data_IF_719092603735
#
_entry.id   IF_719092603735
#
_cell.length_a   1.000
_cell.length_b   1.000
_cell.length_c   1.000
_cell.angle_alpha   90.00
_cell.angle_beta   90.00
_cell.angle_gamma   90.00
#
_symmetry.space_group_name_H-M   'P 1'
#
loop_
_entity.id
_entity.type
_entity.pdbx_description
1 polymer ?
#
# COMPACT_ATOMS: atom_id res chain seq x y z
N UNK A 1 -9.23 -19.53 -2.29
CA UNK A 1 -8.98 -18.55 -3.32
C UNK A 1 -7.88 -17.58 -2.16
N UNK A 2 -6.66 -17.26 -2.92
CA UNK A 2 -5.87 -16.35 -1.98
C UNK A 2 -6.82 -15.14 -1.42
N UNK A 3 -6.01 -14.36 -0.40
CA UNK A 3 -6.33 -13.10 -0.04
C UNK A 3 -5.18 -11.88 -0.50
N UNK A 4 -5.62 -10.91 -1.33
CA UNK A 4 -4.72 -10.17 -2.13
C UNK A 4 -4.62 -9.35 -1.12
N UNK A 5 -3.32 -9.50 -0.41
CA UNK A 5 -2.37 -7.98 0.15
C UNK A 5 -2.17 -7.22 -0.97
N UNK A 6 -2.45 -5.71 -0.55
CA UNK A 6 -2.23 -4.91 -1.71
C UNK A 6 -1.08 -3.76 -0.81
N UNK A 7 0.23 -3.18 -0.75
CA UNK A 7 0.52 -2.41 -0.12
C UNK A 7 1.17 -1.29 -1.35
N UNK A 8 1.16 0.00 -0.78
CA UNK A 8 1.84 1.15 -1.28
C UNK A 8 2.81 1.54 -0.60
N UNK A 9 3.90 1.89 -0.89
CA UNK A 9 5.15 2.35 -0.37
C UNK A 9 6.23 3.64 -1.16
N UNK A 10 6.67 4.23 -1.12
CA UNK A 10 7.15 4.72 -2.25
C UNK A 10 8.65 5.75 -1.98
N UNK A 11 9.21 5.41 -1.15
CA UNK A 11 10.76 5.69 -0.78
C UNK A 11 11.79 4.59 -0.38
N UNK A 12 12.82 4.65 -0.11
CA UNK A 12 13.98 3.82 0.00
C UNK A 12 13.87 3.61 1.88
N UNK A 13 13.70 4.45 2.48
CA UNK A 13 12.93 4.65 4.08
C UNK A 13 11.89 3.44 4.54
N UNK A 14 10.74 3.73 3.75
CA UNK A 14 9.54 3.43 3.94
C UNK A 14 9.63 1.48 3.64
N UNK A 15 10.40 1.67 2.40
CA UNK A 15 10.85 -0.09 2.08
C UNK A 15 11.49 -0.45 2.76
N UNK A 16 12.67 -0.01 3.58
CA UNK A 16 13.29 -0.98 4.49
C UNK A 16 12.73 -0.17 6.00
N UNK A 17 12.41 0.27 6.50
CA UNK A 17 11.46 0.34 7.84
C UNK A 17 10.13 -0.08 8.15
N UNK A 18 9.78 -0.11 6.94
CA UNK A 18 8.24 -0.27 7.06
C UNK A 18 7.75 -1.49 6.47
N UNK A 19 7.87 -1.81 5.03
CA UNK A 19 7.78 -2.63 4.11
C UNK A 19 8.29 -4.19 4.63
N UNK A 20 9.52 -3.79 4.50
CA UNK A 20 10.80 -4.90 4.90
C UNK A 20 9.70 -6.20 6.01
N UNK A 21 9.83 -5.13 7.20
CA UNK A 21 9.48 -5.75 8.44
C UNK A 21 7.88 -6.34 8.16
N UNK A 22 6.95 -5.83 7.13
CA UNK A 22 5.85 -6.33 7.11
C UNK A 22 6.13 -7.44 6.58
N UNK A 23 6.00 -7.52 5.25
CA UNK A 23 6.95 -8.55 4.28
C UNK A 23 7.00 -10.04 5.29
N UNK A 24 8.49 -9.99 6.16
CA UNK A 24 8.71 -10.79 7.49
C UNK A 24 7.09 -11.12 8.15
N UNK A 25 6.68 -10.39 8.78
CA UNK A 25 5.29 -10.73 9.37
C UNK A 25 4.86 -11.34 8.93
N UNK A 26 4.30 -11.10 7.91
CA UNK A 26 3.67 -11.95 7.06
C UNK A 26 3.65 -13.19 6.62
N UNK A 27 4.77 -14.03 7.03
CA UNK A 27 5.40 -15.47 6.86
C UNK A 27 4.25 -16.19 8.11
N UNK A 28 4.13 -15.68 9.26
CA UNK A 28 3.28 -16.01 10.11
C UNK A 28 1.51 -15.90 9.62
N UNK A 29 1.22 -15.10 8.74
CA UNK A 29 -0.09 -15.36 8.27
C UNK A 29 -0.79 -16.32 8.25
N UNK A 30 -1.63 -16.36 8.43
CA UNK A 30 -2.39 -17.91 8.80
C UNK A 30 -2.99 -18.53 7.22
N UNK A 31 -3.42 -17.21 6.43
CA UNK A 31 -3.96 -17.63 5.27
C UNK A 31 -3.44 -17.87 4.05
N UNK A 32 -3.56 -18.36 2.57
CA UNK A 32 -3.27 -18.24 1.80
C UNK A 32 -3.05 -16.56 1.21
N UNK A 33 -2.02 -16.21 1.06
CA UNK A 33 -2.23 -14.65 0.19
C UNK A 33 -1.63 -14.63 -1.08
N UNK A 34 -1.84 -13.46 -1.30
CA UNK A 34 -1.28 -12.71 -2.85
C UNK A 34 -0.41 -11.43 -2.35
N UNK A 35 0.86 -10.87 -2.54
CA UNK A 35 1.28 -9.89 -2.54
C UNK A 35 1.68 -8.80 -3.46
N UNK A 36 1.02 -8.27 -3.39
CA UNK A 36 1.41 -6.97 -4.41
C UNK A 36 2.06 -5.73 -3.54
N UNK A 37 2.59 -4.83 -4.40
CA UNK A 37 3.26 -3.88 -3.79
C UNK A 37 3.18 -2.74 -4.98
N UNK A 38 2.26 -1.77 -4.90
CA UNK A 38 2.08 -0.98 -5.85
C UNK A 38 3.36 0.30 -5.18
N UNK A 39 3.95 1.20 -5.98
CA UNK A 39 4.98 1.98 -5.83
C UNK A 39 4.68 3.45 -6.61
N UNK A 40 3.68 4.42 -5.84
CA UNK A 40 3.24 5.55 -5.79
C UNK A 40 4.59 6.38 -6.45
N UNK A 41 4.32 7.49 -7.28
CA UNK A 41 4.85 8.58 -7.68
C UNK A 41 6.05 9.09 -6.54
N UNK A 42 7.50 9.57 -6.44
CA UNK A 42 7.99 10.36 -5.50
C UNK A 42 9.01 11.18 -6.00
N UNK A 43 8.84 12.04 -5.61
CA UNK A 43 10.07 13.15 -5.96
C UNK A 43 11.42 12.83 -5.56
N UNK A 44 11.64 11.97 -4.81
CA UNK A 44 12.57 11.58 -4.07
C UNK A 44 13.21 10.43 -4.23
N UNK A 45 11.95 9.65 -5.23
CA UNK A 45 12.07 8.27 -5.62
C UNK A 45 14.06 8.63 -6.12
N UNK A 46 14.80 7.25 -5.83
CA UNK A 46 15.95 6.69 -6.20
C UNK A 46 15.70 5.77 -7.89
N UNK A 47 14.76 5.28 -7.99
CA UNK A 47 14.36 4.77 -8.51
C UNK A 47 14.69 2.88 -8.42
N UNK A 48 15.89 2.78 -7.74
CA UNK A 48 15.88 1.57 -6.82
C UNK A 48 15.22 0.89 -6.38
N UNK A 49 13.88 1.41 -5.98
CA UNK A 49 12.98 1.05 -5.09
C UNK A 49 12.31 -0.52 -6.07
N UNK A 50 11.77 -0.08 -6.66
CA UNK A 50 10.97 -1.44 -7.51
C UNK A 50 11.86 -2.55 -7.68
N UNK A 51 13.26 -2.02 -7.89
CA UNK A 51 14.22 -3.81 -7.52
C UNK A 51 14.21 -4.06 -6.48
N UNK A 52 14.56 -3.45 -5.42
CA UNK A 52 14.33 -3.93 -4.14
C UNK A 52 13.57 -4.27 -3.32
N UNK A 53 12.23 -4.04 -3.94
CA UNK A 53 11.24 -4.94 -3.60
C UNK A 53 10.90 -6.09 -4.35
N UNK A 54 11.13 -6.35 -5.83
CA UNK A 54 11.12 -7.42 -6.26
C UNK A 54 12.10 -8.26 -6.09
N UNK A 55 13.10 -7.70 -5.21
CA UNK A 55 13.90 -8.87 -4.69
C UNK A 55 13.39 -9.20 -3.64
N UNK A 56 12.70 -9.17 -3.00
CA UNK A 56 11.93 -9.46 -2.22
C UNK A 56 10.78 -10.77 -2.40
N UNK A 57 11.17 -11.81 -1.32
CA UNK A 57 10.61 -13.27 -2.37
C UNK A 57 9.42 -13.50 -2.19
N UNK A 58 8.48 -12.86 -1.19
CA UNK A 58 7.21 -12.71 -0.96
C UNK A 58 6.49 -11.86 -1.68
N UNK A 59 7.07 -10.90 -2.62
CA UNK A 59 6.08 -10.03 -3.41
C UNK A 59 6.04 -10.39 -4.52
N UNK A 60 4.76 -11.24 -5.03
CA UNK A 60 4.52 -11.49 -6.04
C UNK A 60 4.59 -11.02 -7.53
N UNK A 61 3.94 -9.70 -7.15
CA UNK A 61 4.44 -8.56 -8.56
C UNK A 61 4.43 -6.89 -7.65
N UNK A 62 5.59 -6.56 -8.29
CA UNK A 62 5.67 -4.77 -8.28
C UNK A 62 5.32 -4.11 -9.41
N UNK A 63 4.43 -3.07 -9.02
CA UNK A 63 3.89 -2.12 -9.98
C UNK A 63 4.44 -0.56 -9.77
N UNK A 64 5.07 -0.18 -10.96
CA UNK A 64 5.73 1.12 -10.29
C UNK A 64 4.76 2.26 -10.74
N UNK A 65 5.57 3.42 -10.46
CA UNK A 65 4.61 4.86 -10.63
C UNK A 65 3.94 4.61 -11.73
N UNK A 66 4.55 4.56 -12.98
CA UNK A 66 3.74 4.86 -14.20
C UNK A 66 2.58 3.82 -14.58
N UNK A 67 2.39 2.92 -14.11
CA UNK A 67 1.59 1.68 -13.67
C UNK A 67 0.89 2.13 -13.20
N UNK A 68 0.99 2.40 -11.72
CA UNK A 68 0.34 2.98 -10.38
C UNK A 68 -0.44 3.89 -11.55
N UNK A 69 -0.53 4.67 -11.91
CA UNK A 69 -0.76 5.67 -12.80
C UNK A 69 -2.18 5.64 -13.41
N UNK A 70 -1.07 5.08 -14.45
CA UNK A 70 -2.18 4.75 -15.52
C UNK A 70 -3.02 4.14 -14.95
N UNK A 71 -2.99 2.54 -14.09
CA UNK A 71 -3.98 1.93 -13.10
C UNK A 71 -5.18 3.05 -12.60
N UNK A 72 -4.79 3.98 -12.03
CA UNK A 72 -5.22 4.29 -11.42
C UNK A 72 -6.70 5.64 -12.30
N UNK A 73 -5.67 5.69 -13.18
CA UNK A 73 -6.76 7.13 -14.31
C UNK A 73 -7.49 6.35 -15.34
N UNK A 74 -6.91 5.26 -15.68
CA UNK A 74 -7.70 4.48 -16.86
C UNK A 74 -8.34 3.28 -16.38
N UNK A 75 -7.71 2.51 -15.53
CA UNK A 75 -7.90 1.31 -14.63
C UNK A 75 -7.85 -0.20 -15.31
N UNK A 76 -7.17 0.32 -16.51
CA UNK A 76 -6.75 -1.38 -17.14
C UNK A 76 -5.60 -1.37 -16.20
N UNK A 77 -5.52 -2.74 -16.00
CA UNK A 77 -4.94 -3.57 -15.50
C UNK A 77 -3.68 -3.68 -15.53
N UNK A 78 -2.43 -3.21 -14.61
CA UNK A 78 -1.14 -3.48 -15.19
C UNK A 78 -1.00 -4.99 -15.71
N UNK A 79 -0.16 -5.23 -16.47
CA UNK A 79 -0.04 -6.56 -16.85
C UNK A 79 0.29 -7.91 -15.82
N UNK A 80 -0.22 -8.67 -15.92
CA UNK A 80 -0.58 -9.84 -15.22
C UNK A 80 -0.96 -9.40 -13.43
N UNK A 81 -1.64 -8.11 -13.45
CA UNK A 81 -2.08 -8.23 -12.10
C UNK A 81 -3.85 -8.28 -12.42
N UNK A 82 -4.38 -9.73 -11.49
CA UNK A 82 -5.18 -10.29 -11.59
C UNK A 82 -5.80 -10.26 -10.30
N UNK A 83 -6.96 -9.19 -9.34
CA UNK A 83 -7.16 -9.61 -8.17
C UNK A 83 -8.05 -10.26 -8.04
N UNK A 84 -7.87 -10.95 -7.17
CA UNK A 84 -9.17 -12.32 -6.91
C UNK A 84 -10.45 -11.77 -6.34
N UNK A 85 -11.13 -10.53 -6.16
CA UNK A 85 -12.53 -10.37 -5.54
C UNK A 85 -12.20 -10.13 -4.36
N UNK A 86 -11.50 -10.57 -3.41
CA UNK A 86 -11.29 -10.37 -1.98
C UNK A 86 -9.66 -9.79 -1.70
N UNK A 87 -10.00 -8.54 -1.00
CA UNK A 87 -8.01 -8.61 -0.51
C UNK A 87 -8.32 -6.75 0.38
N UNK A 88 -6.80 -6.25 0.89
CA UNK A 88 -7.24 -5.08 1.41
C UNK A 88 -5.94 -4.79 0.88
N UNK A 89 -6.08 -3.35 1.47
CA UNK A 89 -4.91 -2.48 0.84
C UNK A 89 -4.36 -1.79 2.06
N UNK A 90 -2.73 -1.98 2.24
CA UNK A 90 -2.07 -1.62 3.40
C UNK A 90 -0.97 -0.43 2.91
N UNK A 91 -2.14 1.21 3.35
CA UNK A 91 -0.86 2.69 3.08
C UNK A 91 0.23 1.93 4.14
N UNK A 92 1.66 1.96 3.78
CA UNK A 92 2.78 2.01 4.07
C UNK A 92 2.91 3.14 4.02
N UNK A 93 3.35 3.93 3.31
CA UNK A 93 3.88 5.18 2.94
C UNK A 93 3.86 5.88 1.28
N UNK A 94 4.15 7.19 1.31
CA UNK A 94 3.73 7.52 0.10
C UNK A 94 2.48 8.71 -0.17
N UNK A 95 1.59 8.81 -0.91
CA UNK A 95 0.57 9.84 -1.13
C UNK A 95 -0.50 8.63 -0.65
N UNK A 96 -1.66 8.88 0.35
CA UNK A 96 -2.91 8.54 0.96
C UNK A 96 -3.88 8.42 -0.56
N UNK A 97 -3.53 9.59 -1.15
CA UNK A 97 -4.20 9.68 -2.46
C UNK A 97 -4.42 8.08 -3.24
N UNK A 98 -3.51 7.80 -3.57
CA UNK A 98 -3.20 6.43 -4.76
C UNK A 98 -3.74 5.42 -3.58
N UNK A 99 -3.60 5.22 -2.26
CA UNK A 99 -4.06 4.04 -1.61
C UNK A 99 -5.79 4.15 -1.49
N UNK A 100 -5.87 5.72 -1.40
CA UNK A 100 -7.54 5.95 -1.58
C UNK A 100 -8.54 5.23 -2.74
N UNK A 101 -7.41 6.03 -3.97
CA UNK A 101 -7.89 5.59 -5.23
C UNK A 101 -8.06 4.29 -5.74
N UNK A 102 -7.01 3.10 -4.98
CA UNK A 102 -6.40 2.01 -5.30
C UNK A 102 -7.77 1.30 -4.37
N UNK A 103 -8.17 1.80 -3.44
CA UNK A 103 -9.09 0.78 -2.49
C UNK A 103 -10.60 1.18 -3.27
N UNK A 104 -10.87 2.47 -3.72
CA UNK A 104 -11.97 2.69 -4.73
C UNK A 104 -11.95 1.42 -5.73
N UNK A 105 -10.84 1.68 -6.56
CA UNK A 105 -10.76 0.64 -8.39
C UNK A 105 -11.16 -0.52 -8.15
N UNK A 106 -10.27 -1.40 -6.87
CA UNK A 106 -10.02 -2.19 -6.13
C UNK A 106 -11.82 -3.05 -4.93
N UNK A 107 -12.49 -1.94 -5.20
CA UNK A 107 -13.32 -2.48 -3.97
C UNK A 107 -12.79 -2.92 -2.70
N UNK A 108 -11.82 -2.81 -2.51
CA UNK A 108 -11.22 -3.44 -1.08
C UNK A 108 -10.99 -2.23 0.21
N UNK A 109 -11.46 -2.81 1.24
CA UNK A 109 -11.10 -1.95 2.57
C UNK A 109 -9.41 -1.62 2.63
N UNK A 110 -9.07 -0.31 3.13
CA UNK A 110 -8.12 0.30 3.07
C UNK A 110 -7.81 0.54 4.74
N UNK A 111 -5.83 0.13 5.10
CA UNK A 111 -5.52 0.88 6.24
C UNK A 111 -4.38 1.00 5.90
N UNK A 112 -4.68 2.75 7.05
CA UNK A 112 -3.28 3.22 6.70
C UNK A 112 -2.86 3.08 8.01
N UNK A 113 -1.19 2.65 7.93
CA UNK A 113 -0.27 3.48 9.11
C UNK A 113 0.39 4.58 8.19
N UNK A 114 -0.23 5.47 9.57
CA UNK A 114 0.65 6.93 8.97
C UNK A 114 0.93 7.39 10.32
N UNK A 115 1.68 8.45 10.69
CA UNK A 115 2.21 9.52 11.90
C UNK A 115 1.08 10.64 12.25
N UNK A 116 0.21 10.94 11.45
CA UNK A 116 -0.67 11.65 11.81
C UNK A 116 -0.83 12.82 10.71
N UNK A 117 -1.05 12.12 9.28
CA UNK A 117 -1.61 13.01 7.86
C UNK A 117 -2.51 12.38 7.90
N UNK A 118 -4.15 12.59 7.88
CA UNK A 118 -5.07 11.99 7.41
C UNK A 118 -6.10 12.82 6.41
N UNK A 119 -5.28 13.59 5.82
CA UNK A 119 -5.94 13.93 4.14
C UNK A 119 -6.59 12.42 3.98
N UNK A 120 -8.03 12.51 3.75
CA UNK A 120 -8.68 11.20 3.51
C UNK A 120 -9.49 10.41 4.46
N UNK A 121 -9.50 10.86 5.33
CA UNK A 121 -9.78 9.81 6.60
C UNK A 121 -11.16 9.18 5.86
N UNK A 122 -12.24 9.48 5.59
CA UNK A 122 -13.29 8.86 4.86
C UNK A 122 -13.69 7.63 3.85
N UNK A 123 -11.70 7.45 3.68
CA UNK A 123 -11.67 6.52 2.38
C UNK A 123 -10.65 5.09 2.95
N UNK A 124 -10.60 5.09 4.25
CA UNK A 124 -9.85 3.99 4.84
C UNK A 124 -10.83 3.78 5.97
N UNK A 125 -10.60 2.36 5.77
CA UNK A 125 -11.42 1.92 7.28
C UNK A 125 -10.66 1.71 8.32
N UNK A 126 -9.76 1.96 8.76
CA UNK A 126 -9.06 1.75 9.46
C UNK A 126 -7.67 3.20 9.94
N UNK A 127 -6.86 3.33 11.05
CA UNK A 127 -5.85 3.96 10.96
C UNK A 127 -4.52 2.94 11.99
N UNK A 128 -4.21 2.42 11.23
CA UNK A 128 -2.87 2.32 12.36
C UNK A 128 -1.30 3.44 12.69
N UNK A 129 -1.36 3.38 14.10
CA UNK A 129 -0.36 4.84 14.35
C UNK A 129 0.71 3.95 15.76
N UNK A 130 1.59 4.66 15.51
CA UNK A 130 2.74 4.03 16.99
C UNK A 130 3.06 4.52 18.10
N UNK A 131 2.20 6.03 17.92
CA UNK A 131 1.52 6.29 19.15
C UNK A 131 0.30 6.52 19.64
N UNK A 132 -0.39 6.70 20.63
CA UNK A 132 -2.14 7.09 20.83
C UNK A 132 -2.04 8.28 20.40
N UNK A 133 -1.15 9.31 20.91
CA UNK A 133 -1.41 10.61 20.75
C UNK A 133 -1.29 11.59 18.96
N UNK A 134 -0.91 9.95 18.52
CA UNK A 134 -1.28 10.58 17.32
C UNK A 134 -2.60 9.96 16.62
N UNK A 135 -3.44 9.32 17.42
CA UNK A 135 -4.65 9.33 16.87
C UNK A 135 -5.98 10.75 17.18
N UNK A 136 -5.34 11.43 18.21
CA UNK A 136 -5.73 12.64 18.88
C UNK A 136 -5.71 13.78 17.15
N UNK A 137 -4.56 13.67 16.15
CA UNK A 137 -4.55 14.49 15.35
C UNK A 137 -5.41 14.30 14.59
N UNK A 138 -6.20 12.94 14.38
CA UNK A 138 -6.83 12.05 13.03
C UNK A 138 -8.29 12.64 13.57
N UNK A 139 -8.76 12.99 14.72
CA UNK A 139 -10.14 13.32 15.17
C UNK A 139 -10.65 14.80 14.80
N UNK A 140 -9.67 15.75 14.20
CA UNK A 140 -10.07 16.62 13.94
C UNK A 140 -10.42 16.93 12.44
N UNK A 141 -11.44 16.37 11.75
CA UNK A 141 -12.11 17.56 10.73
C UNK A 141 -13.07 18.43 11.36
N UNK A 142 -11.94 19.50 11.24
CA UNK A 142 -12.91 20.88 10.82
C UNK A 142 -13.99 20.78 9.67
#
# INVERSE_FOLDING_TARGET
MPLDIIITVNSPGEVSGWLKPVVDALQDFPWPYRLTVFIPPCPFASGAENRVVAELPQVEQVIGAEETIRFIITGRAPAKFNPAGKGIILFLGGDLTYAALLAKRLRYPAVAYTEGLANWANSFARFAMAYPWMADKIKKPT
#
